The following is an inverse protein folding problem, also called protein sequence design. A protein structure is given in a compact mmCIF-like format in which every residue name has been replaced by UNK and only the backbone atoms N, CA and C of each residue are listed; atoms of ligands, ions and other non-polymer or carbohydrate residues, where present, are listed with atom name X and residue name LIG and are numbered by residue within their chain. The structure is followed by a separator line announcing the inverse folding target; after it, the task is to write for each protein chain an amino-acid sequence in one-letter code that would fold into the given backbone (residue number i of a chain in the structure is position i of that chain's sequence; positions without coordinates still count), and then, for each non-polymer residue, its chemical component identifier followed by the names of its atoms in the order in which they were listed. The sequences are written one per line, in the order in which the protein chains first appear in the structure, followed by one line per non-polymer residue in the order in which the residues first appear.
data_IF_359686096738
#
_entry.id   IF_359686096738
#
_cell.length_a   1.000
_cell.length_b   1.000
_cell.length_c   1.000
_cell.angle_alpha   90.00
_cell.angle_beta   90.00
_cell.angle_gamma   90.00
#
_symmetry.space_group_name_H-M   'P 1'
#
loop_
_entity.id
_entity.type
_entity.pdbx_description
1 polymer ?
#
# COMPACT_ATOMS: atom_id res chain seq x y z
N UNK A 1 1.47 -6.36 -79.15
CA UNK A 1 1.97 -7.66 -78.59
C UNK A 1 2.36 -7.68 -77.14
N UNK A 2 2.52 -7.74 -75.89
CA UNK A 2 2.81 -7.83 -74.71
C UNK A 2 4.01 -8.43 -74.11
N UNK A 3 5.15 -8.12 -73.43
CA UNK A 3 5.86 -8.31 -72.74
C UNK A 3 6.07 -9.25 -71.79
N UNK A 4 6.93 -10.21 -71.47
CA UNK A 4 6.80 -10.76 -70.88
C UNK A 4 6.80 -10.55 -69.31
N UNK A 5 6.07 -10.60 -67.89
CA UNK A 5 6.98 -11.31 -66.42
C UNK A 5 6.65 -12.65 -66.00
N UNK A 6 8.15 -13.13 -65.85
CA UNK A 6 8.28 -14.46 -65.59
C UNK A 6 8.50 -14.81 -63.83
N UNK A 7 7.60 -15.02 -63.23
CA UNK A 7 7.21 -15.53 -61.90
C UNK A 7 7.60 -16.84 -61.14
N UNK A 8 9.03 -17.44 -61.08
CA UNK A 8 9.71 -18.42 -60.22
C UNK A 8 9.29 -17.96 -58.70
N UNK A 9 8.23 -18.83 -58.25
CA UNK A 9 8.20 -19.36 -56.94
C UNK A 9 9.68 -20.31 -56.71
N UNK A 10 10.32 -19.60 -55.88
CA UNK A 10 11.32 -20.97 -54.86
C UNK A 10 10.62 -20.92 -53.82
N UNK A 11 9.96 -21.92 -53.72
CA UNK A 11 9.78 -22.91 -52.13
C UNK A 11 10.97 -22.54 -51.52
N UNK A 12 11.29 -21.55 -50.47
CA UNK A 12 11.98 -21.66 -49.81
C UNK A 12 12.05 -22.68 -48.54
N UNK A 13 12.94 -24.26 -48.75
CA UNK A 13 12.59 -24.99 -47.92
C UNK A 13 13.10 -24.36 -46.26
N UNK A 14 11.83 -24.86 -45.37
CA UNK A 14 12.25 -24.35 -44.29
C UNK A 14 13.32 -24.72 -43.19
N UNK A 15 14.21 -25.62 -43.68
CA UNK A 15 15.95 -25.88 -43.01
C UNK A 15 16.92 -24.56 -43.54
N UNK A 16 17.16 -23.84 -44.58
CA UNK A 16 17.55 -22.51 -44.72
C UNK A 16 17.04 -20.72 -43.74
N UNK A 17 15.75 -21.16 -43.24
CA UNK A 17 15.73 -19.83 -42.35
C UNK A 17 16.60 -19.19 -41.24
N UNK A 18 17.39 -20.53 -40.79
CA UNK A 18 18.39 -20.09 -39.39
C UNK A 18 19.32 -19.69 -40.36
N UNK A 19 20.49 -19.39 -40.21
CA UNK A 19 21.88 -18.95 -40.40
C UNK A 19 22.73 -20.47 -39.14
N UNK A 20 23.06 -21.32 -40.54
CA UNK A 20 24.38 -22.27 -39.28
C UNK A 20 25.13 -21.76 -38.29
N UNK A 21 25.04 -20.83 -38.19
CA UNK A 21 26.41 -20.07 -36.92
C UNK A 21 25.29 -19.67 -35.92
N UNK A 22 23.73 -19.23 -35.85
CA UNK A 22 23.11 -19.14 -34.41
C UNK A 22 22.73 -20.67 -34.39
N UNK A 23 22.47 -21.74 -35.13
CA UNK A 23 22.39 -22.75 -34.65
C UNK A 23 23.01 -23.61 -33.91
N UNK A 24 24.93 -23.23 -33.97
CA UNK A 24 26.19 -23.47 -33.68
C UNK A 24 25.64 -23.20 -32.07
N UNK A 25 25.78 -22.31 -31.91
CA UNK A 25 25.45 -21.36 -30.64
C UNK A 25 24.25 -21.40 -29.80
N UNK A 26 22.91 -21.97 -30.12
CA UNK A 26 22.04 -23.02 -29.22
C UNK A 26 22.79 -23.84 -28.94
N UNK A 27 23.41 -24.72 -29.39
CA UNK A 27 23.89 -25.91 -29.26
C UNK A 27 25.14 -26.03 -28.11
N UNK A 28 26.09 -24.81 -28.36
CA UNK A 28 26.27 -24.41 -27.72
C UNK A 28 26.62 -23.88 -26.24
N UNK A 29 25.41 -22.91 -26.10
CA UNK A 29 24.87 -22.57 -24.58
C UNK A 29 24.01 -24.01 -24.34
N UNK A 30 23.12 -24.88 -25.36
CA UNK A 30 22.72 -25.68 -24.21
C UNK A 30 23.66 -26.90 -23.74
N UNK A 31 24.83 -27.28 -24.56
CA UNK A 31 25.93 -27.89 -23.83
C UNK A 31 26.71 -27.60 -22.37
N UNK A 32 26.84 -26.21 -22.51
CA UNK A 32 27.49 -25.36 -21.42
C UNK A 32 26.51 -25.09 -20.38
N UNK A 33 24.78 -25.35 -20.62
CA UNK A 33 24.08 -25.04 -19.52
C UNK A 33 23.78 -26.79 -19.13
N UNK A 34 23.79 -27.36 -19.55
CA UNK A 34 23.62 -29.24 -19.37
C UNK A 34 25.12 -29.25 -18.27
N UNK A 35 26.20 -28.65 -18.24
CA UNK A 35 27.56 -28.82 -18.13
C UNK A 35 27.20 -28.49 -16.22
N UNK A 36 26.46 -26.56 -16.61
CA UNK A 36 26.22 -26.00 -15.46
C UNK A 36 25.08 -26.96 -14.51
N UNK A 37 24.15 -27.22 -15.24
CA UNK A 37 23.09 -28.17 -14.39
C UNK A 37 23.70 -29.76 -13.42
N UNK A 38 24.45 -29.90 -14.05
CA UNK A 38 25.38 -31.39 -13.83
C UNK A 38 25.85 -30.99 -12.49
N UNK A 39 26.93 -29.25 -12.42
CA UNK A 39 27.33 -29.55 -11.27
C UNK A 39 26.25 -28.84 -9.89
N UNK A 40 24.92 -28.86 -9.90
CA UNK A 40 24.06 -28.68 -8.89
C UNK A 40 24.07 -28.92 -7.97
N UNK A 41 24.26 -29.27 -5.91
CA UNK A 41 23.63 -30.04 -5.63
C UNK A 41 22.49 -30.98 -5.53
N UNK A 42 22.07 -31.78 -4.99
CA UNK A 42 21.00 -32.70 -4.54
C UNK A 42 20.04 -31.29 -3.93
N UNK A 43 18.56 -31.42 -4.98
CA UNK A 43 17.46 -30.50 -4.29
C UNK A 43 16.63 -30.71 -2.75
N UNK A 44 17.59 -30.95 -1.92
CA UNK A 44 16.77 -31.38 -0.63
C UNK A 44 15.16 -30.80 -0.60
N UNK A 45 13.82 -31.65 -0.51
CA UNK A 45 12.67 -30.89 -0.51
C UNK A 45 12.69 -31.28 1.01
N UNK A 46 12.32 -30.35 1.90
CA UNK A 46 11.73 -30.25 3.24
C UNK A 46 10.36 -31.51 3.06
N UNK A 47 9.97 -32.44 3.90
CA UNK A 47 8.56 -32.99 4.02
C UNK A 47 7.78 -31.96 4.32
N UNK A 48 6.65 -32.07 4.11
CA UNK A 48 5.55 -31.07 4.75
C UNK A 48 4.98 -32.03 5.73
N UNK A 49 4.82 -31.64 6.92
CA UNK A 49 4.28 -32.68 8.01
C UNK A 49 2.45 -32.61 7.57
N UNK A 50 2.00 -34.06 7.31
CA UNK A 50 0.77 -33.90 7.11
C UNK A 50 0.33 -34.04 8.67
N UNK A 51 -0.52 -33.03 8.79
CA UNK A 51 -1.80 -32.65 9.49
C UNK A 51 -2.53 -33.96 9.38
N UNK A 52 -2.70 -34.53 10.79
CA UNK A 52 -3.84 -36.09 10.79
C UNK A 52 -4.86 -35.83 11.39
N UNK A 53 -5.97 -35.42 10.92
CA UNK A 53 -7.44 -35.42 11.04
C UNK A 53 -7.69 -36.80 11.77
N UNK A 54 -7.51 -36.61 13.04
CA UNK A 54 -8.94 -38.04 13.38
C UNK A 54 -10.20 -37.26 13.95
N UNK A 55 -11.22 -37.62 13.85
CA UNK A 55 -12.59 -37.28 14.42
C UNK A 55 -12.79 -38.45 14.94
N UNK A 56 -13.75 -38.18 15.76
CA UNK A 56 -14.83 -39.14 16.61
C UNK A 56 -14.20 -39.47 18.55
N UNK A 57 -15.21 -38.55 19.29
CA UNK A 57 -16.16 -39.33 20.01
C UNK A 57 -16.05 -40.10 20.98
N UNK A 58 -16.10 -39.77 22.46
CA UNK A 58 -16.82 -40.50 23.63
C UNK A 58 -16.21 -41.15 24.18
N UNK A 59 -16.06 -41.27 25.58
CA UNK A 59 -16.45 -42.24 27.22
C UNK A 59 -15.12 -42.84 27.62
N UNK A 60 -15.33 -42.54 28.84
CA UNK A 60 -15.02 -43.47 29.84
C UNK A 60 -13.64 -43.41 30.35
N UNK A 61 -12.79 -42.91 31.38
CA UNK A 61 -12.55 -43.50 32.58
C UNK A 61 -10.86 -44.79 32.53
N UNK A 62 -10.42 -43.79 33.05
CA UNK A 62 -9.43 -45.20 34.47
C UNK A 62 -8.36 -44.20 34.47
N UNK A 63 -7.93 -44.83 35.76
CA UNK A 63 -7.01 -44.24 37.09
C UNK A 63 -5.32 -45.02 36.74
N UNK A 64 -4.59 -44.14 37.11
CA UNK A 64 -3.13 -44.24 37.25
C UNK A 64 -2.00 -43.21 37.17
N UNK A 65 -1.63 -42.40 38.39
CA UNK A 65 -0.44 -43.22 39.19
C UNK A 65 1.04 -42.77 39.05
N UNK A 66 1.50 -41.88 39.31
CA UNK A 66 2.89 -41.82 40.14
C UNK A 66 3.93 -41.84 38.50
N UNK A 67 4.81 -40.71 38.54
CA UNK A 67 6.15 -40.29 39.09
C UNK A 67 6.84 -38.85 38.77
N UNK A 68 7.53 -38.77 40.05
CA UNK A 68 8.89 -37.10 39.64
C UNK A 68 9.54 -38.00 38.46
N UNK A 69 10.10 -37.41 38.05
CA UNK A 69 11.25 -36.95 37.05
C UNK A 69 11.66 -35.51 36.77
N UNK A 70 12.10 -34.31 37.97
CA UNK A 70 13.27 -33.28 37.87
C UNK A 70 14.93 -34.28 36.70
N UNK A 71 14.78 -33.29 35.74
CA UNK A 71 16.19 -32.82 35.52
C UNK A 71 15.87 -32.25 34.39
N UNK A 72 16.78 -30.63 34.36
CA UNK A 72 17.49 -30.33 33.41
C UNK A 72 17.59 -30.04 31.87
N UNK A 73 17.21 -29.56 30.57
CA UNK A 73 17.89 -29.49 29.68
C UNK A 73 17.92 -27.83 29.19
N UNK A 74 18.96 -26.98 29.57
CA UNK A 74 19.44 -25.93 29.43
C UNK A 74 20.41 -26.55 28.00
N UNK A 75 19.97 -26.29 27.04
CA UNK A 75 20.97 -26.43 26.03
C UNK A 75 19.84 -26.27 24.64
N UNK A 76 19.55 -24.87 24.27
CA UNK A 76 19.29 -24.48 22.95
C UNK A 76 19.54 -23.09 22.57
N UNK A 77 20.77 -23.16 21.85
CA UNK A 77 21.12 -21.62 21.49
C UNK A 77 19.98 -21.13 20.88
N UNK A 78 19.74 -20.10 21.46
CA UNK A 78 18.69 -18.95 20.77
C UNK A 78 19.70 -18.48 19.59
N UNK A 79 19.21 -18.88 18.61
CA UNK A 79 19.40 -17.87 17.20
C UNK A 79 20.17 -16.31 17.54
N UNK A 80 21.89 -16.48 17.59
CA UNK A 80 22.25 -14.97 17.17
C UNK A 80 21.39 -14.27 16.09
N UNK A 81 21.50 -13.29 16.32
CA UNK A 81 21.27 -11.69 15.36
C UNK A 81 19.66 -11.38 14.71
N UNK A 82 19.09 -11.87 15.46
CA UNK A 82 17.82 -10.18 15.56
C UNK A 82 18.31 -9.05 15.78
N UNK A 83 18.64 -7.65 15.72
CA UNK A 83 19.06 -6.93 16.62
C UNK A 83 17.47 -6.51 17.08
N UNK A 84 17.31 -5.86 17.97
CA UNK A 84 16.05 -5.52 18.87
C UNK A 84 16.00 -3.84 18.54
N UNK A 85 14.98 -4.43 17.97
CA UNK A 85 14.54 -2.81 17.87
C UNK A 85 14.15 -1.78 18.75
N UNK A 86 14.98 -1.26 18.69
CA UNK A 86 15.36 0.05 19.69
C UNK A 86 14.23 0.59 19.82
N UNK A 87 13.68 0.32 20.96
CA UNK A 87 12.40 1.14 21.65
C UNK A 87 11.91 2.15 21.97
N UNK A 88 11.64 2.94 20.54
CA UNK A 88 11.64 4.62 20.66
C UNK A 88 10.55 4.91 21.78
N UNK A 89 11.12 5.70 22.61
CA UNK A 89 10.23 5.82 23.75
C UNK A 89 8.88 6.90 23.35
N UNK A 90 8.84 6.98 22.40
CA UNK A 90 7.24 7.80 21.80
C UNK A 90 6.41 6.88 21.46
N UNK A 91 7.18 5.01 21.48
CA UNK A 91 6.07 4.56 21.25
C UNK A 91 5.79 3.08 22.12
N UNK A 92 6.40 3.96 23.71
CA UNK A 92 5.89 3.32 24.95
C UNK A 92 4.42 2.71 25.08
N UNK A 93 3.50 4.04 24.67
CA UNK A 93 2.08 4.02 25.61
C UNK A 93 1.50 3.32 24.29
N UNK A 94 2.05 3.08 23.11
CA UNK A 94 1.32 2.27 21.65
C UNK A 94 1.41 1.11 21.24
N UNK A 95 0.38 0.26 21.38
CA UNK A 95 0.96 -1.31 20.90
C UNK A 95 0.92 -1.17 19.28
N UNK A 96 1.30 -1.99 18.84
CA UNK A 96 1.59 -2.48 17.20
C UNK A 96 0.38 -2.31 16.73
N UNK A 97 -0.93 -3.04 17.27
CA UNK A 97 -2.22 -2.88 16.65
C UNK A 97 -2.54 -1.14 16.80
N UNK A 98 -2.27 -0.59 17.98
CA UNK A 98 -3.05 0.87 17.64
C UNK A 98 -2.11 1.94 16.49
N UNK A 99 -0.93 1.16 16.58
CA UNK A 99 0.34 2.13 15.50
C UNK A 99 -0.38 0.99 14.20
N UNK A 100 -0.84 0.53 13.29
CA UNK A 100 -1.45 0.08 12.24
C UNK A 100 -2.14 0.65 12.36
N UNK A 101 -3.63 0.72 13.28
CA UNK A 101 -4.71 1.60 12.77
C UNK A 101 -4.52 3.20 12.64
N UNK A 102 -3.92 3.97 13.62
CA UNK A 102 -3.25 5.15 12.95
C UNK A 102 -2.76 5.54 11.89
N UNK A 103 -1.51 4.78 11.42
CA UNK A 103 -0.90 4.72 10.18
C UNK A 103 -1.99 4.54 8.96
N UNK A 104 -3.08 3.49 8.97
CA UNK A 104 -4.29 3.42 8.38
C UNK A 104 -4.87 4.90 8.43
N UNK A 105 -5.48 4.75 9.17
CA UNK A 105 -6.09 6.39 9.21
C UNK A 105 -4.77 7.84 8.89
N UNK A 106 -4.26 7.96 9.21
CA UNK A 106 -2.83 8.91 8.70
C UNK A 106 -3.41 9.10 7.69
N UNK A 107 -3.02 7.78 6.62
CA UNK A 107 -3.11 7.84 5.09
C UNK A 107 -4.04 8.44 4.28
N UNK A 108 -5.44 8.85 5.09
CA UNK A 108 -6.62 9.12 4.82
C UNK A 108 -6.77 10.53 4.59
N UNK A 109 -5.89 11.36 5.01
CA UNK A 109 -6.30 12.80 5.97
C UNK A 109 -4.90 13.49 5.09
N UNK A 110 -5.62 15.07 4.71
CA UNK A 110 -4.32 15.81 4.19
C UNK A 110 -3.85 16.47 5.29
N UNK A 111 -2.52 16.65 5.26
CA UNK A 111 -2.11 17.20 6.15
C UNK A 111 -1.94 16.54 7.40
N UNK A 112 -1.88 15.36 7.85
CA UNK A 112 -2.58 14.65 9.00
C UNK A 112 -1.82 15.20 10.40
N UNK A 113 -1.09 15.77 10.57
CA UNK A 113 -0.24 16.27 11.81
C UNK A 113 -1.26 17.75 12.35
N UNK A 114 -2.41 18.38 11.44
CA UNK A 114 -2.99 19.28 11.48
C UNK A 114 -4.51 18.70 12.06
N UNK A 115 -4.63 17.37 12.23
CA UNK A 115 -6.41 16.50 12.32
C UNK A 115 -5.55 15.14 13.02
N UNK A 116 -5.17 15.43 14.37
CA UNK A 116 -4.68 14.32 15.15
C UNK A 116 -6.02 14.28 15.54
N UNK A 117 -6.96 14.90 15.98
CA UNK A 117 -8.32 14.53 16.79
C UNK A 117 -9.20 13.69 15.25
N UNK A 118 -9.12 14.04 14.33
CA UNK A 118 -10.01 13.49 13.49
C UNK A 118 -9.46 11.97 13.52
N UNK A 119 -7.97 12.00 13.10
CA UNK A 119 -7.94 10.92 12.93
C UNK A 119 -7.34 9.57 14.37
N UNK A 120 -7.75 10.05 15.38
CA UNK A 120 -8.04 9.76 16.44
C UNK A 120 -9.48 9.18 16.89
N UNK A 121 -10.70 9.87 15.99
CA UNK A 121 -11.61 9.45 15.96
C UNK A 121 -11.78 8.09 15.18
N UNK A 122 -11.31 8.00 14.13
CA UNK A 122 -10.91 7.40 13.29
C UNK A 122 -10.28 6.05 13.03
N UNK A 123 -8.94 5.96 14.13
CA UNK A 123 -8.18 5.13 14.51
C UNK A 123 -8.96 4.06 15.72
N UNK A 124 -9.78 4.73 16.46
CA UNK A 124 -10.11 4.09 17.81
C UNK A 124 -9.10 4.40 18.61
N UNK A 125 -8.81 5.61 18.75
CA UNK A 125 -7.62 6.23 19.84
C UNK A 125 -7.76 7.30 20.32
N UNK A 126 -9.20 7.99 20.82
CA UNK A 126 -9.30 8.76 21.61
C UNK A 126 -9.27 8.50 23.04
N UNK A 127 -8.66 7.34 23.50
CA UNK A 127 -8.23 7.39 24.87
C UNK A 127 -7.24 7.91 25.03
N UNK A 128 -6.21 8.23 24.05
CA UNK A 128 -4.53 8.83 24.09
C UNK A 128 -4.70 9.93 24.24
N UNK A 129 -3.50 10.75 24.80
CA UNK A 129 -3.15 11.99 24.42
C UNK A 129 -2.92 12.60 23.59
N UNK A 130 -3.19 14.00 22.94
CA UNK A 130 -2.92 14.73 21.67
C UNK A 130 -1.60 14.88 21.60
N UNK A 131 -0.88 14.83 22.62
CA UNK A 131 0.82 15.16 22.98
C UNK A 131 1.06 13.81 22.48
N UNK A 132 0.72 12.49 22.67
CA UNK A 132 1.06 11.06 22.40
C UNK A 132 0.75 10.96 20.74
N UNK A 133 -0.17 11.45 20.23
CA UNK A 133 -0.39 11.26 19.00
C UNK A 133 0.23 12.20 18.13
N UNK A 134 0.56 13.48 18.88
CA UNK A 134 1.55 14.49 18.20
C UNK A 134 3.03 13.63 18.00
N UNK A 135 3.52 13.24 18.74
CA UNK A 135 4.91 12.53 18.86
C UNK A 135 4.93 11.65 17.81
N UNK A 136 4.15 10.34 18.27
CA UNK A 136 3.71 9.50 16.56
C UNK A 136 3.83 9.96 15.64
N UNK A 137 3.26 11.42 15.23
CA UNK A 137 2.36 11.40 13.64
C UNK A 137 3.81 11.98 13.40
N UNK A 138 4.76 13.01 14.21
CA UNK A 138 5.97 13.80 14.08
C UNK A 138 6.85 12.94 13.85
N UNK A 139 6.84 11.44 14.48
CA UNK A 139 7.73 10.45 14.57
C UNK A 139 7.79 9.58 12.96
N UNK A 140 6.66 9.30 12.36
CA UNK A 140 6.08 8.73 11.45
C UNK A 140 6.56 10.00 10.66
N UNK A 141 6.34 11.05 10.15
CA UNK A 141 6.93 11.86 9.15
C UNK A 141 8.25 11.81 9.07
N UNK A 142 9.16 12.26 9.83
CA UNK A 142 10.72 12.34 10.41
C UNK A 142 10.99 10.64 9.47
N UNK A 143 10.38 10.03 10.38
CA UNK A 143 10.78 8.32 9.58
C UNK A 143 10.41 8.47 8.03
N UNK A 144 9.69 8.97 7.69
CA UNK A 144 9.65 8.79 6.34
C UNK A 144 10.33 9.73 5.41
N UNK A 145 10.35 10.93 5.88
CA UNK A 145 11.35 11.49 4.82
C UNK A 145 12.85 11.34 5.28
N UNK A 146 13.39 10.63 6.31
CA UNK A 146 14.95 10.10 6.25
C UNK A 146 15.10 9.08 5.11
N UNK A 147 13.89 8.02 5.53
CA UNK A 147 13.89 6.71 4.90
C UNK A 147 13.59 7.59 3.17
N UNK A 148 12.84 8.28 2.60
CA UNK A 148 13.04 8.85 1.13
C UNK A 148 14.22 9.84 1.18
N UNK A 149 15.31 10.37 1.74
CA UNK A 149 16.07 10.73 1.70
C UNK A 149 17.32 10.08 1.17
N UNK A 150 17.57 9.15 1.97
CA UNK A 150 18.90 7.94 2.10
C UNK A 150 18.63 6.83 1.00
N UNK A 151 17.22 6.36 0.49
CA UNK A 151 16.55 5.88 -0.76
C UNK A 151 17.40 7.19 -2.07
N UNK A 152 16.80 7.98 -1.94
CA UNK A 152 17.82 9.05 -3.30
C UNK A 152 18.84 8.87 -3.00
N UNK A 153 19.25 9.38 -2.17
CA UNK A 153 21.08 9.02 -2.10
C UNK A 153 21.48 7.73 -2.51
N UNK A 154 21.00 6.86 -2.19
CA UNK A 154 21.64 5.01 -2.84
C UNK A 154 21.45 5.08 -4.34
N UNK A 155 19.96 5.66 -4.34
CA UNK A 155 19.48 5.78 -6.02
C UNK A 155 20.23 6.56 -7.09
N UNK A 156 21.42 7.80 -6.31
CA UNK A 156 21.95 8.31 -7.08
C UNK A 156 23.76 7.41 -6.98
N UNK A 157 23.76 6.96 -5.94
CA UNK A 157 25.27 6.34 -5.91
C UNK A 157 25.53 5.48 -6.67
N UNK A 158 24.75 4.57 -6.77
CA UNK A 158 24.35 2.84 -7.23
C UNK A 158 23.54 2.96 -8.75
N UNK A 159 23.58 2.59 -10.01
CA UNK A 159 22.73 1.83 -10.91
C UNK A 159 21.52 0.85 -10.45
N UNK A 160 20.65 1.34 -10.79
CA UNK A 160 19.45 0.34 -10.53
C UNK A 160 19.95 -1.05 -11.30
N UNK A 161 19.74 -1.61 -9.88
CA UNK A 161 19.87 -3.37 -10.23
C UNK A 161 18.47 -3.82 -11.22
N UNK A 162 18.53 -4.67 -11.87
CA UNK A 162 17.35 -5.44 -12.38
C UNK A 162 16.40 -6.29 -11.43
N UNK A 163 15.39 -5.22 -10.89
CA UNK A 163 14.91 -6.79 -9.86
C UNK A 163 13.41 -5.66 -9.40
N UNK A 164 12.57 -6.38 -8.67
CA UNK A 164 11.56 -5.65 -8.05
C UNK A 164 11.76 -4.91 -6.55
N UNK A 165 12.84 -3.70 -7.07
CA UNK A 165 12.86 -2.99 -5.47
C UNK A 165 11.22 -2.35 -5.12
N UNK A 166 11.43 -3.23 -3.87
CA UNK A 166 9.99 -2.92 -2.78
C UNK A 166 10.00 -1.71 -2.08
N UNK A 167 11.02 -0.71 -2.50
CA UNK A 167 11.08 0.73 -2.14
C UNK A 167 11.82 1.17 -0.72
N UNK A 168 11.82 2.11 0.01
CA UNK A 168 12.11 2.16 0.92
C UNK A 168 11.34 1.94 2.10
N UNK A 169 11.61 1.38 2.98
CA UNK A 169 11.14 0.67 4.78
C UNK A 169 11.30 1.29 5.71
N UNK A 170 10.89 1.41 6.59
CA UNK A 170 11.10 1.99 7.72
C UNK A 170 10.18 0.99 8.85
N UNK A 171 10.76 0.97 10.22
CA UNK A 171 9.93 0.31 11.56
C UNK A 171 9.58 1.43 12.51
N UNK A 172 8.15 1.30 12.54
CA UNK A 172 7.93 1.61 13.91
C UNK A 172 7.40 0.98 15.06
N UNK A 173 7.86 0.66 16.11
CA UNK A 173 7.84 -0.38 17.28
C UNK A 173 8.37 -1.39 16.01
N UNK A 174 7.14 -2.44 16.55
CA UNK A 174 7.18 -4.06 15.42
C UNK A 174 6.19 -3.78 14.01
N UNK A 175 5.92 -2.42 13.53
CA UNK A 175 5.31 -2.41 12.72
C UNK A 175 6.43 -1.09 11.52
N UNK A 176 6.47 -2.36 9.97
CA UNK A 176 7.21 -1.98 9.12
C UNK A 176 6.08 -1.41 7.92
N UNK A 177 6.62 0.17 7.77
CA UNK A 177 6.07 0.91 6.55
C UNK A 177 6.91 0.85 5.77
N UNK A 178 5.86 0.93 4.52
CA UNK A 178 6.64 1.72 2.86
C UNK A 178 6.96 2.87 2.69
N UNK A 179 7.64 3.47 3.17
CA UNK A 179 8.13 5.17 2.90
C UNK A 179 6.96 5.71 1.32
N UNK A 180 7.76 5.02 0.63
CA UNK A 180 7.34 5.59 -1.07
C UNK A 180 5.84 5.67 -1.11
N UNK A 181 5.38 4.41 -0.42
CA UNK A 181 3.70 4.39 -0.83
C UNK A 181 2.83 5.64 0.65
N UNK A 182 3.51 5.79 1.57
CA UNK A 182 3.14 6.99 2.12
C UNK A 182 2.89 8.27 1.60
N UNK A 183 4.59 8.36 1.20
CA UNK A 183 4.85 9.67 0.81
C UNK A 183 3.87 9.89 -0.46
N UNK A 184 3.97 9.03 -1.38
CA UNK A 184 2.79 9.00 -2.39
C UNK A 184 1.20 9.66 -2.37
N UNK A 185 0.95 9.03 -0.95
CA UNK A 185 -0.39 9.16 -0.69
C UNK A 185 -0.80 10.88 -0.06
N UNK A 186 0.85 11.21 0.74
CA UNK A 186 0.75 12.49 1.30
C UNK A 186 0.30 13.46 -0.09
N UNK A 187 1.59 13.03 -1.19
CA UNK A 187 1.36 14.25 -2.64
C UNK A 187 0.22 14.19 -2.91
N UNK A 188 -0.58 12.98 -2.85
CA UNK A 188 -2.02 12.79 -3.24
C UNK A 188 -2.88 13.95 -3.03
N UNK A 189 -3.31 13.74 -2.00
CA UNK A 189 -3.97 14.40 -0.84
C UNK A 189 -3.32 16.01 -0.48
N UNK A 190 -2.20 16.51 -0.59
CA UNK A 190 -1.70 17.94 -0.47
C UNK A 190 -2.19 18.81 -1.04
N UNK A 191 -2.90 18.89 -2.48
CA UNK A 191 -3.81 19.79 -3.15
C UNK A 191 -5.00 20.48 -2.21
N UNK A 192 -5.67 19.21 -1.13
CA UNK A 192 -6.39 19.75 -0.39
C UNK A 192 -6.36 20.80 0.85
N UNK A 193 -5.12 20.67 1.16
CA UNK A 193 -4.91 21.63 2.37
C UNK A 193 -4.35 22.76 1.94
N UNK A 194 -4.09 22.85 0.45
CA UNK A 194 -3.43 24.00 -0.24
C UNK A 194 -5.18 24.95 -0.74
N UNK A 195 -6.48 24.26 -1.35
CA UNK A 195 -7.19 24.86 -1.74
C UNK A 195 -8.47 24.75 -0.60
N UNK A 196 -8.40 24.46 0.25
CA UNK A 196 -9.56 24.45 0.83
C UNK A 196 -9.50 25.03 2.07
N UNK A 197 -10.22 25.83 2.49
CA UNK A 197 -10.52 26.79 3.65
C UNK A 197 -10.00 26.19 4.74
N UNK A 198 -8.77 26.46 5.81
CA UNK A 198 -8.56 25.68 7.24
C UNK A 198 -9.85 26.61 8.28
N UNK A 199 -10.50 27.32 8.02
CA UNK A 199 -11.51 28.16 8.63
C UNK A 199 -12.89 27.24 8.05
N UNK A 200 -13.95 26.75 9.56
CA UNK A 200 -15.12 26.27 9.10
C UNK A 200 -15.94 26.85 8.48
N UNK A 201 -16.14 28.32 8.87
CA UNK A 201 -17.25 28.60 8.24
C UNK A 201 -16.81 28.76 6.98
N UNK A 202 -16.20 29.67 6.55
CA UNK A 202 -15.14 29.85 4.44
C UNK A 202 -15.80 28.45 4.41
N UNK A 203 -15.17 27.30 4.57
CA UNK A 203 -15.34 25.59 4.16
C UNK A 203 -16.53 25.49 4.20
N UNK A 204 -17.64 25.79 4.91
CA UNK A 204 -18.80 25.39 4.62
C UNK A 204 -19.40 26.00 2.87
N UNK A 205 -18.82 27.56 2.95
CA UNK A 205 -19.25 27.89 1.92
C UNK A 205 -18.49 27.70 0.53
N UNK A 206 -17.30 26.76 0.48
CA UNK A 206 -16.58 26.41 -0.67
C UNK A 206 -17.06 26.09 -1.75
N UNK A 207 -17.08 26.09 -2.56
CA UNK A 207 -17.56 25.33 -4.20
C UNK A 207 -16.34 25.31 -5.14
N UNK A 208 -16.17 24.36 -5.88
CA UNK A 208 -15.36 23.73 -6.62
C UNK A 208 -15.79 24.49 -8.24
N UNK A 209 -15.07 25.37 -9.18
CA UNK A 209 -15.57 26.50 -9.79
C UNK A 209 -15.08 25.79 -11.63
N UNK A 210 -15.37 23.87 -11.57
CA UNK A 210 -15.58 23.36 -13.16
C UNK A 210 -15.44 22.25 -12.63
N UNK A 211 -16.86 22.04 -12.95
CA UNK A 211 -17.30 20.32 -12.90
C UNK A 211 -18.29 20.25 -13.79
N UNK A 212 -17.62 19.50 -15.06
CA UNK A 212 -19.04 19.54 -15.89
C UNK A 212 -19.25 17.89 -16.16
N UNK A 213 -20.48 17.94 -15.87
CA UNK A 213 -21.85 16.68 -15.60
C UNK A 213 -22.41 15.97 -16.53
N UNK A 214 -23.17 15.37 -17.07
CA UNK A 214 -24.49 14.23 -16.86
C UNK A 214 -24.27 13.81 -16.14
N UNK A 215 -25.54 13.39 -16.19
CA UNK A 215 -26.27 12.73 -14.51
C UNK A 215 -26.22 14.01 -13.54
N UNK A 216 -27.57 13.78 -12.59
CA UNK A 216 -28.06 14.34 -11.77
C UNK A 216 -26.63 14.86 -9.97
N UNK A 217 -25.82 14.69 -10.31
CA UNK A 217 -24.31 15.14 -9.50
C UNK A 217 -24.17 16.35 -10.16
N UNK A 218 -24.20 17.79 -8.64
CA UNK A 218 -23.64 18.83 -9.07
C UNK A 218 -22.87 18.97 -8.80
N UNK A 219 -21.67 20.52 -9.23
CA UNK A 219 -20.65 20.84 -8.43
C UNK A 219 -20.84 21.09 -7.35
N UNK A 220 -22.03 21.35 -6.47
CA UNK A 220 -21.89 21.21 -4.71
C UNK A 220 -21.31 20.18 -4.25
N UNK A 221 -22.23 18.91 -4.89
CA UNK A 221 -22.35 17.41 -4.48
C UNK A 221 -20.33 16.72 -4.40
N UNK A 222 -19.76 17.65 -5.36
CA UNK A 222 -18.27 17.05 -5.52
C UNK A 222 -17.52 18.26 -4.93
N UNK A 223 -18.28 19.27 -4.36
CA UNK A 223 -17.63 20.15 -3.45
C UNK A 223 -17.82 19.63 -2.03
N UNK A 224 -19.05 19.40 -1.21
CA UNK A 224 -19.09 18.72 -0.05
C UNK A 224 -18.30 17.44 -0.07
N UNK A 225 -18.56 16.13 -1.55
CA UNK A 225 -17.70 15.08 -1.18
C UNK A 225 -15.87 15.78 -0.77
N UNK A 226 -15.66 16.56 -1.71
CA UNK A 226 -14.22 17.21 -0.68
C UNK A 226 -13.85 17.72 0.30
N UNK A 227 -14.68 18.27 0.98
CA UNK A 227 -15.17 18.52 2.17
C UNK A 227 -15.16 17.61 3.18
N UNK A 228 -15.77 16.58 3.19
CA UNK A 228 -16.23 15.62 3.32
C UNK A 228 -14.48 15.13 3.64
N UNK A 229 -13.97 14.07 2.39
CA UNK A 229 -12.77 13.78 2.05
C UNK A 229 -11.40 14.76 3.27
N UNK A 230 -12.06 15.86 3.04
CA UNK A 230 -10.73 16.71 3.89
C UNK A 230 -11.25 16.72 5.51
N UNK A 231 -12.29 16.68 5.82
CA UNK A 231 -12.54 16.65 7.38
C UNK A 231 -12.65 15.27 8.15
N UNK A 232 -13.14 14.27 7.37
CA UNK A 232 -13.54 12.89 7.83
C UNK A 232 -12.26 12.07 7.26
N UNK A 233 -11.70 12.71 6.16
CA UNK A 233 -10.87 11.46 5.31
C UNK A 233 -11.12 10.69 4.38
N UNK A 234 -10.14 10.34 3.77
CA UNK A 234 -10.62 9.64 1.95
C UNK A 234 -11.13 8.34 2.75
N UNK A 235 -12.03 7.61 2.05
CA UNK A 235 -12.39 6.38 2.38
C UNK A 235 -13.49 5.62 3.27
N UNK A 236 -13.51 7.24 4.75
CA UNK A 236 -14.57 7.34 4.99
C UNK A 236 -15.66 7.46 4.95
N UNK A 237 -16.66 6.93 4.03
CA UNK A 237 -17.41 7.21 3.00
C UNK A 237 -18.93 7.18 4.06
N UNK A 238 -18.95 6.34 5.05
CA UNK A 238 -20.10 6.04 5.90
C UNK A 238 -20.22 7.22 6.88
N UNK A 239 -18.53 7.86 7.32
CA UNK A 239 -18.55 9.27 8.51
C UNK A 239 -19.30 10.63 7.62
N UNK A 240 -18.85 10.40 6.58
CA UNK A 240 -18.88 11.18 5.34
C UNK A 240 -20.77 11.63 4.99
N UNK A 241 -21.50 10.67 5.02
CA UNK A 241 -22.36 10.20 4.55
C UNK A 241 -23.43 10.80 5.84
N UNK A 242 -23.13 10.51 6.83
CA UNK A 242 -23.50 10.58 8.63
C UNK A 242 -23.63 11.78 8.58
N UNK A 243 -22.70 13.34 7.95
CA UNK A 243 -22.33 13.73 7.95
C UNK A 243 -23.67 15.15 7.48
N UNK A 244 -24.46 15.89 8.38
CA UNK A 244 -25.76 16.27 7.88
C UNK A 244 -25.24 17.95 7.08
N UNK A 245 -24.42 18.44 7.12
CA UNK A 245 -23.65 19.54 7.26
C UNK A 245 -23.25 19.37 5.47
N UNK A 246 -22.85 18.40 4.79
CA UNK A 246 -22.49 17.78 3.51
C UNK A 246 -23.88 17.72 2.34
N UNK A 247 -24.60 17.15 3.22
CA UNK A 247 -26.18 16.92 2.06
C UNK A 247 -25.67 15.68 1.23
N UNK A 248 -25.07 14.92 1.42
CA UNK A 248 -24.74 13.64 0.73
C UNK A 248 -25.56 12.59 1.65
N UNK A 249 -25.96 12.75 2.64
CA UNK A 249 -26.62 11.49 3.33
C UNK A 249 -27.54 10.18 2.09
N UNK A 250 -28.51 10.76 1.82
CA UNK A 250 -29.37 10.46 0.57
C UNK A 250 -28.72 10.72 -1.14
N UNK A 251 -27.72 10.49 -1.29
CA UNK A 251 -27.09 10.62 -2.56
C UNK A 251 -25.81 9.27 -2.84
N UNK A 252 -24.95 9.53 -1.51
CA UNK A 252 -24.08 8.14 -1.18
C UNK A 252 -24.66 6.82 -0.89
N UNK A 253 -23.73 5.65 -1.15
CA UNK A 253 -24.00 4.90 -0.39
C UNK A 253 -25.34 4.27 -0.46
N UNK A 254 -26.48 4.35 -1.80
CA UNK A 254 -27.36 4.03 -1.16
C UNK A 254 -28.22 2.39 -1.35
N UNK A 255 -28.91 1.62 -0.80
CA UNK A 255 -29.44 0.80 -0.21
C UNK A 255 -29.62 -0.21 -1.68
N UNK A 256 -29.36 -1.09 -1.89
CA UNK A 256 -29.64 -1.72 -3.02
C UNK A 256 -28.82 -1.33 -4.62
N UNK A 257 -27.63 -0.87 -4.34
CA UNK A 257 -26.05 -1.35 -5.24
C UNK A 257 -26.57 -0.85 -6.42
N UNK A 258 -27.16 0.34 -6.81
CA UNK A 258 -27.33 1.56 -7.01
C UNK A 258 -25.86 2.50 -7.10
N UNK A 259 -25.78 3.18 -8.18
CA UNK A 259 -24.41 4.11 -8.95
C UNK A 259 -24.21 5.13 -6.99
N UNK A 260 -22.94 5.72 -7.25
CA UNK A 260 -22.13 6.12 -6.09
C UNK A 260 -22.25 5.21 -4.72
N UNK A 261 -21.68 4.45 -4.70
CA UNK A 261 -20.81 3.30 -3.87
C UNK A 261 -19.35 3.22 -3.87
N UNK A 262 -19.48 2.66 -2.53
CA UNK A 262 -17.72 3.43 -2.31
C UNK A 262 -16.75 3.10 -2.86
N UNK A 263 -16.94 2.81 -4.44
CA UNK A 263 -15.58 2.84 -5.25
C UNK A 263 -16.25 3.48 -6.11
N UNK A 264 -16.90 4.05 -6.38
CA UNK A 264 -17.24 5.59 -7.24
C UNK A 264 -17.00 6.48 -6.72
N UNK A 265 -17.30 6.38 -5.38
CA UNK A 265 -16.63 7.81 -4.63
C UNK A 265 -14.99 8.12 -4.69
N UNK A 266 -14.90 6.71 -4.59
CA UNK A 266 -13.08 6.64 -4.75
C UNK A 266 -12.57 7.28 -5.90
N UNK A 267 -12.98 6.63 -7.03
CA UNK A 267 -12.98 6.77 -8.59
C UNK A 267 -12.93 8.48 -8.41
N UNK A 268 -14.01 9.03 -8.06
CA UNK A 268 -14.50 10.33 -8.30
C UNK A 268 -13.63 11.24 -7.33
N UNK A 269 -13.35 11.24 -6.24
CA UNK A 269 -11.98 11.94 -5.24
C UNK A 269 -11.06 11.84 -6.07
N UNK A 270 -10.72 10.27 -6.62
CA UNK A 270 -9.42 10.57 -7.51
C UNK A 270 -8.75 11.35 -8.57
N UNK A 271 -10.09 11.42 -9.62
CA UNK A 271 -10.10 12.04 -10.56
C UNK A 271 -10.38 13.74 -10.02
N UNK A 272 -11.10 14.18 -8.99
CA UNK A 272 -10.89 15.55 -8.00
C UNK A 272 -9.58 16.04 -7.72
N UNK A 273 -8.76 15.13 -7.09
CA UNK A 273 -7.65 15.61 -6.39
C UNK A 273 -6.94 15.70 -8.14
N UNK A 274 -6.79 15.42 -9.00
CA UNK A 274 -6.06 15.37 -10.25
C UNK A 274 -6.02 16.55 -10.70
N UNK A 275 -7.63 17.18 -10.42
CA UNK A 275 -8.11 18.50 -11.58
C UNK A 275 -7.44 19.58 -10.08
N UNK A 276 -8.00 19.06 -8.68
CA UNK A 276 -7.43 20.17 -7.79
C UNK A 276 -5.56 20.67 -7.59
N UNK A 277 -4.91 19.45 -8.10
CA UNK A 277 -3.34 18.91 -8.25
C UNK A 277 -2.77 20.47 -9.55
N UNK A 278 -3.75 20.06 -10.95
CA UNK A 278 -3.78 21.37 -11.91
C UNK A 278 -3.76 22.52 -11.40
N UNK A 279 -4.89 22.54 -10.57
CA UNK A 279 -5.41 24.02 -10.56
C UNK A 279 -4.34 24.52 -9.19
N UNK A 280 -3.71 23.74 -8.53
CA UNK A 280 -2.50 24.07 -7.61
C UNK A 280 -0.99 24.79 -8.21
N UNK A 281 -0.53 23.26 -9.55
CA UNK A 281 0.39 23.54 -10.55
C UNK A 281 0.63 24.87 -11.18
N UNK A 282 -0.83 25.22 -11.47
CA UNK A 282 -1.04 26.37 -12.18
C UNK A 282 -1.24 27.74 -12.15
N UNK A 283 -1.17 27.49 -10.97
CA UNK A 283 -1.00 28.83 -9.62
C UNK A 283 0.40 28.97 -8.72
N UNK A 284 1.69 29.09 -9.74
CA UNK A 284 2.49 29.45 -8.94
C UNK A 284 2.97 31.15 -8.22
N UNK A 285 2.60 30.88 -6.97
CA UNK A 285 2.89 31.88 -5.97
C UNK A 285 1.72 32.50 -5.43
N UNK A 286 0.97 31.86 -4.99
CA UNK A 286 0.55 31.66 -2.82
C UNK A 286 0.93 31.80 -1.98
#
# INVERSE_FOLDING_TARGET
MQSTGDTKDTEKYWGDIIPEDDRMKMEAEEREKEEMEMCLPPRSRKPVKRMMYLDFSDSQGDSGSGSDKDDSDEDRPKKRGQPRTVKNEAIKDFTDAEIRRFLKSYKKFPSALKRLDAIAMDAELQEKTFTDLKKLGELIKNSCDKAMKEYQEKAEAVPKKRGRDRGPTFKIGGVSVNAKTLYANESKLQPLDIIIPADKEERKKWVLKDARFYMPWTPEDDSNLLKGVYEHGMGNWESIKMDSTLGLGNKILPDGGQKSQAKDLQARCDYLLKVLKRMTDAKPGM
#
